data_IF_168601809241
#
_entry.id   IF_168601809241
#
_cell.length_a   1.000
_cell.length_b   1.000
_cell.length_c   1.000
_cell.angle_alpha   90.00
_cell.angle_beta   90.00
_cell.angle_gamma   90.00
#
_symmetry.space_group_name_H-M   'P 1'
#
loop_
_entity.id
_entity.type
_entity.pdbx_description
1 polymer ?
#
# COMPACT_ATOMS: atom_id res chain seq x y z
N UNK A 1 73.57 95.09 -32.65
CA UNK A 1 72.39 95.36 -33.83
C UNK A 1 71.48 94.02 -33.88
N UNK A 2 70.38 93.72 -32.99
CA UNK A 2 69.01 94.23 -33.60
C UNK A 2 68.33 92.68 -34.15
N UNK A 3 67.33 92.49 -34.47
CA UNK A 3 66.41 92.56 -33.16
C UNK A 3 65.34 90.85 -33.21
N UNK A 4 65.08 91.27 -32.01
CA UNK A 4 63.40 90.40 -32.05
C UNK A 4 62.20 90.26 -33.10
N UNK A 5 61.97 89.06 -33.22
CA UNK A 5 60.39 88.53 -33.28
C UNK A 5 60.07 87.80 -32.78
N UNK A 6 59.56 87.63 -31.35
CA UNK A 6 58.19 86.47 -30.89
C UNK A 6 56.80 86.16 -31.65
N UNK A 7 57.18 84.70 -32.28
CA UNK A 7 55.59 84.54 -32.77
C UNK A 7 54.44 83.56 -31.77
N UNK A 8 53.54 84.02 -31.56
CA UNK A 8 52.60 83.77 -31.14
C UNK A 8 52.18 82.14 -30.73
N UNK A 9 52.39 81.15 -30.63
CA UNK A 9 51.53 79.93 -30.59
C UNK A 9 49.71 80.14 -31.16
N UNK A 10 49.51 79.84 -32.41
CA UNK A 10 48.26 79.95 -32.86
C UNK A 10 47.62 78.86 -31.83
N UNK A 11 46.63 79.53 -31.52
CA UNK A 11 45.50 78.53 -30.50
C UNK A 11 44.49 78.09 -31.31
N UNK A 12 44.73 76.93 -32.01
CA UNK A 12 43.69 76.32 -32.81
C UNK A 12 42.80 75.96 -31.82
N UNK A 13 41.28 76.22 -31.64
CA UNK A 13 40.30 76.42 -31.20
C UNK A 13 39.84 74.88 -31.72
N UNK A 14 39.91 74.23 -31.29
CA UNK A 14 39.77 72.53 -30.57
C UNK A 14 37.88 72.39 -30.88
N UNK A 15 37.84 72.24 -31.65
CA UNK A 15 35.88 72.02 -32.01
C UNK A 15 35.46 71.16 -30.86
N UNK A 16 35.13 71.65 -29.67
CA UNK A 16 34.87 70.54 -28.52
C UNK A 16 33.07 70.06 -29.36
N UNK A 17 33.18 69.14 -29.17
CA UNK A 17 32.02 68.02 -29.95
C UNK A 17 31.75 67.77 -28.33
N UNK A 18 30.49 68.29 -28.16
CA UNK A 18 29.87 68.41 -26.63
C UNK A 18 28.80 67.73 -27.12
N UNK A 19 28.95 66.21 -26.50
CA UNK A 19 27.41 65.46 -26.73
C UNK A 19 26.67 65.97 -25.52
N UNK A 20 25.64 66.90 -25.78
CA UNK A 20 24.53 67.20 -25.28
C UNK A 20 23.88 66.01 -24.49
N UNK A 21 24.61 65.45 -23.62
CA UNK A 21 23.73 64.30 -22.44
C UNK A 21 22.65 65.20 -21.83
N UNK A 22 21.56 65.44 -22.29
CA UNK A 22 20.68 66.53 -21.14
C UNK A 22 20.40 65.34 -19.70
N UNK A 23 19.89 66.03 -18.93
CA UNK A 23 20.40 65.58 -17.66
C UNK A 23 19.11 64.70 -16.95
N UNK A 24 18.15 64.84 -17.96
CA UNK A 24 17.26 63.18 -17.92
C UNK A 24 17.84 62.16 -18.70
N UNK A 25 18.91 62.07 -19.67
CA UNK A 25 19.51 60.98 -20.25
C UNK A 25 20.53 60.24 -18.97
N UNK A 26 21.32 61.13 -18.10
CA UNK A 26 22.19 60.82 -17.18
C UNK A 26 21.11 60.02 -15.86
N UNK A 27 20.04 60.77 -15.75
CA UNK A 27 19.09 60.36 -14.69
C UNK A 27 19.04 58.78 -15.01
N UNK A 28 18.18 58.58 -16.40
CA UNK A 28 17.92 57.26 -16.62
C UNK A 28 18.85 56.15 -16.54
N UNK A 29 20.18 56.85 -17.24
CA UNK A 29 20.85 55.41 -17.52
C UNK A 29 21.30 55.46 -15.92
N UNK A 30 21.25 56.50 -14.97
CA UNK A 30 21.75 56.23 -13.13
C UNK A 30 20.65 55.19 -12.72
N UNK A 31 19.53 55.24 -12.85
CA UNK A 31 18.41 54.63 -12.60
C UNK A 31 18.34 53.13 -13.33
N UNK A 32 18.88 53.45 -14.40
CA UNK A 32 18.85 51.61 -15.13
C UNK A 32 20.10 50.92 -15.15
N UNK A 33 21.17 51.57 -14.58
CA UNK A 33 22.50 50.83 -14.30
C UNK A 33 22.60 50.94 -13.11
N UNK A 34 22.26 51.41 -11.42
CA UNK A 34 22.35 51.30 -10.49
C UNK A 34 21.14 50.24 -9.95
N UNK A 35 19.93 50.19 -10.78
CA UNK A 35 18.78 49.56 -10.37
C UNK A 35 18.87 48.07 -10.53
N UNK A 36 19.71 47.97 -12.21
CA UNK A 36 20.09 46.55 -12.31
C UNK A 36 21.38 46.06 -11.69
N UNK A 37 22.31 46.74 -11.27
CA UNK A 37 23.14 46.37 -10.36
C UNK A 37 22.90 45.60 -9.25
N UNK A 38 21.34 46.39 -8.25
CA UNK A 38 20.85 46.41 -7.07
C UNK A 38 19.93 45.14 -7.30
N UNK A 39 19.30 44.62 -8.47
CA UNK A 39 18.19 43.97 -8.87
C UNK A 39 19.13 42.07 -9.65
N UNK A 40 20.79 42.47 -9.86
CA UNK A 40 21.46 41.73 -10.27
C UNK A 40 22.17 40.83 -8.39
N UNK A 41 22.44 41.37 -7.73
CA UNK A 41 22.73 41.04 -6.16
C UNK A 41 21.35 40.48 -5.81
N UNK A 42 20.47 41.21 -5.56
CA UNK A 42 19.28 40.73 -5.30
C UNK A 42 18.67 39.22 -5.85
N UNK A 43 18.59 39.20 -7.01
CA UNK A 43 18.17 37.77 -7.74
C UNK A 43 19.44 36.59 -7.24
N UNK A 44 21.07 36.82 -7.23
CA UNK A 44 21.78 36.20 -6.88
C UNK A 44 21.66 36.03 -5.42
N UNK A 45 21.37 36.88 -4.74
CA UNK A 45 20.85 37.14 -2.82
C UNK A 45 19.64 35.82 -3.02
N UNK A 46 18.80 36.28 -3.28
CA UNK A 46 17.41 35.06 -3.91
C UNK A 46 18.01 33.82 -3.99
N UNK A 47 18.92 33.73 -5.20
CA UNK A 47 19.08 31.94 -5.72
C UNK A 47 19.44 31.50 -4.34
N UNK A 48 20.91 31.78 -3.86
CA UNK A 48 21.90 31.81 -3.04
C UNK A 48 21.23 30.95 -1.93
N UNK A 49 19.91 31.79 -1.25
CA UNK A 49 19.25 31.91 -0.12
C UNK A 49 18.49 30.71 -0.55
N UNK A 50 17.84 30.08 -1.90
CA UNK A 50 16.91 28.87 -2.21
C UNK A 50 17.43 28.08 -2.44
N UNK A 51 18.83 28.05 -2.72
CA UNK A 51 19.62 27.20 -3.14
C UNK A 51 19.83 26.49 -1.31
N UNK A 52 20.53 27.27 -0.58
CA UNK A 52 20.80 26.95 0.60
C UNK A 52 19.77 26.59 1.74
N UNK A 53 18.30 27.46 1.39
CA UNK A 53 16.92 26.29 2.10
C UNK A 53 16.86 25.19 1.65
N UNK A 54 17.08 25.29 0.20
CA UNK A 54 16.57 23.43 -0.22
C UNK A 54 17.83 22.91 0.12
N UNK A 55 19.23 22.91 0.28
CA UNK A 55 20.19 22.12 1.23
C UNK A 55 19.96 21.77 2.55
N UNK A 56 19.46 23.42 3.43
CA UNK A 56 19.15 22.80 4.72
C UNK A 56 17.89 22.06 5.25
N UNK A 57 17.05 21.60 3.84
CA UNK A 57 15.77 20.89 4.54
C UNK A 57 16.03 19.18 3.82
N UNK A 58 17.03 19.35 3.05
CA UNK A 58 17.15 17.60 2.27
C UNK A 58 17.57 16.55 3.77
N UNK A 59 17.14 15.74 3.92
CA UNK A 59 17.42 14.84 5.00
C UNK A 59 17.97 13.61 4.21
N UNK A 60 19.56 13.60 4.44
CA UNK A 60 20.13 12.93 3.91
C UNK A 60 20.18 11.04 4.78
N UNK A 61 20.14 10.46 4.05
CA UNK A 61 20.22 9.17 5.14
C UNK A 61 21.50 7.72 4.66
N UNK A 62 22.32 8.07 5.39
CA UNK A 62 23.24 6.82 5.35
C UNK A 62 23.86 6.03 6.59
N UNK A 63 24.56 5.09 6.53
CA UNK A 63 25.37 3.90 7.06
C UNK A 63 25.92 3.79 7.98
N UNK A 64 26.36 2.94 9.25
CA UNK A 64 27.57 3.20 10.18
C UNK A 64 28.99 3.30 9.28
N UNK A 65 29.05 3.35 8.08
CA UNK A 65 30.67 3.96 7.80
C UNK A 65 30.54 4.98 7.04
N UNK A 66 29.66 5.89 7.16
CA UNK A 66 28.89 6.92 5.97
C UNK A 66 28.59 6.71 4.92
N UNK A 67 28.44 5.55 4.59
CA UNK A 67 28.29 5.20 2.51
C UNK A 67 26.94 6.21 3.02
N UNK A 68 26.24 6.60 1.72
CA UNK A 68 24.89 7.59 1.18
C UNK A 68 24.25 6.55 0.46
N UNK A 69 23.18 6.13 1.58
CA UNK A 69 21.73 5.59 0.46
C UNK A 69 21.41 6.65 -0.04
N UNK A 70 20.62 7.52 0.44
CA UNK A 70 19.69 8.52 -0.81
C UNK A 70 19.08 9.72 -0.16
N UNK A 71 18.99 10.69 -0.56
CA UNK A 71 17.68 11.26 0.15
C UNK A 71 16.61 10.96 -0.02
N UNK A 72 16.29 11.21 1.09
CA UNK A 72 14.51 11.08 2.31
C UNK A 72 13.50 12.02 1.25
N UNK A 73 12.60 11.11 0.87
CA UNK A 73 11.66 11.63 0.10
C UNK A 73 10.46 12.46 1.07
N UNK A 74 9.89 11.44 2.01
CA UNK A 74 9.30 11.70 3.00
C UNK A 74 9.93 11.05 4.37
N UNK A 75 8.66 10.64 5.42
CA UNK A 75 8.97 9.86 6.44
C UNK A 75 7.32 8.85 6.81
N UNK A 76 7.63 8.01 7.05
CA UNK A 76 6.75 7.15 7.49
C UNK A 76 6.23 7.54 8.78
N UNK A 77 4.29 6.60 8.87
CA UNK A 77 4.04 6.67 9.93
C UNK A 77 4.58 6.82 12.08
N UNK A 78 5.72 6.29 11.36
CA UNK A 78 6.82 5.76 12.10
C UNK A 78 8.10 6.75 12.88
N UNK A 79 8.05 7.71 11.73
CA UNK A 79 9.39 8.90 11.83
C UNK A 79 10.43 8.42 11.27
N UNK A 80 10.46 7.12 10.16
CA UNK A 80 11.23 6.66 9.56
C UNK A 80 11.23 7.26 8.08
N UNK A 81 12.56 7.76 8.04
CA UNK A 81 13.12 8.32 6.62
C UNK A 81 12.35 7.16 5.49
N UNK A 82 12.01 7.63 4.32
CA UNK A 82 11.61 6.82 3.50
C UNK A 82 12.52 7.14 1.73
N UNK A 83 13.15 5.79 1.02
CA UNK A 83 14.21 6.85 0.23
C UNK A 83 13.89 5.48 -0.77
N UNK A 84 13.95 5.96 -2.54
CA UNK A 84 13.35 5.71 -3.38
C UNK A 84 14.75 4.55 -3.68
N UNK A 85 14.79 3.24 -3.42
CA UNK A 85 15.57 2.17 -4.30
C UNK A 85 14.76 1.96 -5.79
N UNK A 86 16.00 1.69 -6.70
CA UNK A 86 16.08 1.61 -7.93
C UNK A 86 16.37 -0.17 -8.29
N UNK A 87 15.58 -1.14 -8.79
CA UNK A 87 15.58 -2.33 -9.17
C UNK A 87 16.28 -2.09 -10.51
N UNK A 88 17.41 -2.16 -11.18
CA UNK A 88 18.27 -2.14 -12.41
C UNK A 88 18.44 -3.35 -13.35
N UNK A 89 17.91 -4.50 -12.01
CA UNK A 89 18.56 -5.92 -12.82
C UNK A 89 17.32 -6.43 -13.45
N UNK A 90 16.25 -5.97 -14.12
CA UNK A 90 14.83 -5.88 -14.95
C UNK A 90 15.25 -6.23 -16.19
N UNK A 91 16.17 -6.05 -16.86
CA UNK A 91 17.01 -6.37 -18.21
C UNK A 91 17.08 -4.65 -18.84
N UNK A 92 17.09 -4.62 -20.12
CA UNK A 92 16.86 -3.22 -20.70
C UNK A 92 15.95 -2.24 -20.64
N UNK A 93 15.98 -1.84 -19.96
CA UNK A 93 15.45 -0.01 -20.45
C UNK A 93 14.38 -0.24 -19.40
N UNK A 94 14.26 -1.73 -18.16
CA UNK A 94 12.85 -1.33 -17.20
C UNK A 94 13.85 -1.09 -16.11
N UNK A 95 13.43 0.13 -15.27
CA UNK A 95 14.01 0.53 -13.88
C UNK A 95 13.05 0.13 -13.23
N UNK A 96 12.44 -0.26 -12.42
CA UNK A 96 11.07 -0.13 -11.26
C UNK A 96 12.21 0.35 -10.46
N UNK A 97 11.30 1.00 -8.94
CA UNK A 97 11.61 1.64 -8.11
C UNK A 97 10.57 0.90 -7.03
N UNK A 98 10.97 1.11 -5.61
CA UNK A 98 10.35 0.57 -4.81
C UNK A 98 10.64 2.06 -3.62
N UNK A 99 9.54 2.10 -2.95
CA UNK A 99 9.86 2.91 -1.52
C UNK A 99 9.95 2.26 -0.74
N UNK A 100 11.53 2.13 0.40
CA UNK A 100 11.84 1.49 1.52
C UNK A 100 12.25 2.71 2.63
N UNK A 101 11.51 2.30 3.78
CA UNK A 101 11.99 2.89 4.91
C UNK A 101 13.11 2.46 5.91
N UNK A 102 14.09 3.62 6.46
CA UNK A 102 15.27 3.24 6.78
C UNK A 102 15.16 3.48 8.15
N UNK A 103 14.94 2.20 9.45
CA UNK A 103 14.99 2.57 10.87
C UNK A 103 16.75 2.82 10.98
N UNK A 104 16.65 3.08 12.47
CA UNK A 104 18.52 2.97 12.76
C UNK A 104 19.18 1.47 12.73
N UNK A 105 18.08 0.44 13.02
CA UNK A 105 18.69 -0.88 12.98
C UNK A 105 18.10 -2.12 11.66
N UNK A 106 17.43 -1.43 10.74
CA UNK A 106 16.89 -1.99 9.39
C UNK A 106 16.42 -0.87 8.13
N UNK A 107 16.40 -2.13 7.23
CA UNK A 107 15.42 -1.64 6.38
C UNK A 107 13.56 -2.12 6.64
N UNK A 108 12.62 -1.23 6.00
CA UNK A 108 11.40 -1.53 5.82
C UNK A 108 10.73 -1.13 4.82
N UNK A 109 9.75 -1.39 4.40
CA UNK A 109 8.82 -1.76 2.84
C UNK A 109 7.17 -2.15 3.98
N UNK A 110 6.07 -1.35 3.46
CA UNK A 110 4.80 -1.76 3.65
C UNK A 110 4.59 -3.35 3.86
N UNK A 111 4.78 -3.77 2.57
CA UNK A 111 4.08 -5.08 2.03
C UNK A 111 5.52 -5.84 2.92
N UNK A 112 4.25 -7.02 3.55
CA UNK A 112 5.00 -8.72 3.79
C UNK A 112 6.02 -9.08 3.18
N UNK A 113 6.98 -10.14 3.64
CA UNK A 113 7.43 -11.41 3.09
C UNK A 113 7.01 -12.18 3.96
N UNK A 114 6.26 -13.27 3.19
CA UNK A 114 5.14 -14.72 3.70
C UNK A 114 6.71 -15.50 3.37
N UNK A 115 6.86 -16.28 4.57
CA UNK A 115 8.07 -17.71 4.26
C UNK A 115 6.95 -19.27 4.93
N UNK A 116 7.71 -20.43 3.99
CA UNK A 116 7.36 -21.63 3.78
C UNK A 116 7.49 -22.03 5.15
N UNK A 117 8.24 -21.89 6.21
CA UNK A 117 8.67 -22.48 7.50
C UNK A 117 8.78 -21.60 8.52
N UNK A 118 8.93 -22.09 9.81
CA UNK A 118 8.48 -21.18 10.61
C UNK A 118 9.72 -20.28 10.82
N UNK A 119 9.76 -19.10 12.09
CA UNK A 119 11.13 -18.30 11.84
C UNK A 119 11.52 -17.40 10.52
N UNK A 120 10.51 -17.54 9.50
CA UNK A 120 11.00 -16.59 8.41
C UNK A 120 12.24 -17.21 7.63
N UNK A 121 12.14 -18.58 7.37
CA UNK A 121 12.64 -19.74 7.05
C UNK A 121 12.31 -20.02 5.85
N UNK A 122 12.80 -20.46 5.13
CA UNK A 122 12.56 -21.28 3.41
C UNK A 122 12.21 -20.34 2.47
N UNK A 123 11.00 -20.60 1.34
CA UNK A 123 10.91 -20.17 0.33
C UNK A 123 9.80 -18.46 0.41
N UNK A 124 10.61 -17.50 0.22
CA UNK A 124 10.37 -16.20 0.47
C UNK A 124 8.91 -15.96 -0.48
N UNK A 125 7.88 -15.69 -0.06
CA UNK A 125 6.76 -15.67 -0.93
C UNK A 125 6.32 -13.96 -0.53
N UNK A 126 5.48 -13.16 -1.95
CA UNK A 126 5.00 -11.92 -1.34
C UNK A 126 3.56 -12.05 -1.78
N UNK A 127 2.60 -11.47 -1.25
CA UNK A 127 1.47 -11.33 -1.67
C UNK A 127 1.35 -10.63 -2.80
N UNK A 128 0.66 -10.50 -3.91
CA UNK A 128 0.27 -9.70 -5.11
C UNK A 128 -0.11 -7.90 -4.23
N UNK A 129 0.21 -7.14 -5.62
CA UNK A 129 -0.45 -6.22 -4.75
C UNK A 129 -1.55 -5.57 -4.39
N UNK A 130 -2.17 -5.49 -3.38
CA UNK A 130 -2.84 -5.48 -2.56
C UNK A 130 -4.07 -4.46 -2.68
N UNK A 131 -5.21 -4.79 -2.44
CA UNK A 131 -6.54 -3.90 -2.45
C UNK A 131 -6.53 -2.76 -0.95
N UNK A 132 -7.22 -2.29 -0.86
CA UNK A 132 -7.05 -1.41 0.29
C UNK A 132 -8.31 -1.65 1.26
N UNK A 133 -9.30 -2.51 0.98
CA UNK A 133 -10.16 -3.67 1.62
C UNK A 133 -9.53 -4.46 2.85
N UNK A 134 -8.45 -5.35 2.37
CA UNK A 134 -8.51 -6.16 2.46
C UNK A 134 -6.70 -5.97 3.40
N UNK A 135 -6.26 -5.20 3.15
CA UNK A 135 -4.76 -4.94 3.48
C UNK A 135 -4.49 -3.56 4.50
N UNK A 136 -5.71 -2.79 4.42
CA UNK A 136 -5.32 -1.23 4.97
C UNK A 136 -4.96 -1.56 6.37
N UNK A 137 -5.59 -2.33 6.75
CA UNK A 137 -5.62 -2.85 8.68
C UNK A 137 -3.52 -3.36 8.89
N UNK A 138 -2.92 -2.23 10.14
CA UNK A 138 -1.97 -3.00 10.10
C UNK A 138 -1.60 -3.51 11.44
N UNK A 139 -0.18 -3.91 11.45
CA UNK A 139 -0.42 -4.35 12.84
C UNK A 139 -0.36 -3.84 14.06
N UNK A 140 -0.75 -2.70 14.43
CA UNK A 140 -1.32 -1.95 14.97
C UNK A 140 -2.55 -1.69 15.09
N UNK A 141 -3.29 -2.36 14.13
CA UNK A 141 -4.86 -2.34 14.53
C UNK A 141 -5.43 -1.06 13.64
N UNK A 142 -4.46 -0.23 12.98
CA UNK A 142 -4.99 1.05 12.37
C UNK A 142 -5.78 0.60 11.32
N UNK A 143 -6.85 1.22 10.79
CA UNK A 143 -6.64 1.61 9.25
C UNK A 143 -5.88 2.78 8.26
N UNK A 144 -5.09 2.33 7.40
CA UNK A 144 -4.12 2.82 6.61
C UNK A 144 -3.04 2.58 7.18
N UNK A 145 -2.16 1.91 7.95
CA UNK A 145 -1.13 1.37 8.55
C UNK A 145 -1.22 -0.31 8.26
N UNK A 146 -1.73 -0.63 7.14
CA UNK A 146 -1.41 -2.32 6.63
C UNK A 146 -0.48 -2.24 5.46
N UNK A 147 -0.59 -3.47 4.93
CA UNK A 147 0.53 -3.61 3.97
C UNK A 147 0.25 -3.05 2.71
N UNK A 148 -0.43 -2.18 2.63
CA UNK A 148 -0.97 -1.30 1.15
C UNK A 148 0.34 -0.56 0.49
N UNK A 149 0.91 -0.89 -0.30
CA UNK A 149 1.78 -0.03 -1.55
C UNK A 149 1.06 0.46 -2.53
N UNK A 150 0.52 1.63 -2.34
CA UNK A 150 0.30 2.18 -3.38
C UNK A 150 0.83 2.60 -4.73
N UNK A 151 2.57 2.67 -4.29
CA UNK A 151 3.61 3.03 -5.47
C UNK A 151 3.79 1.82 -5.58
N UNK A 152 4.05 0.81 -5.24
CA UNK A 152 3.65 -1.03 -6.47
C UNK A 152 2.41 -0.98 -6.75
N UNK A 153 1.55 -1.19 -6.44
CA UNK A 153 0.25 -0.89 -6.88
C UNK A 153 0.34 0.24 -8.45
N UNK A 154 0.64 1.00 -7.87
CA UNK A 154 1.31 1.95 -9.53
C UNK A 154 1.96 1.54 -10.66
N UNK A 155 2.34 0.73 -9.87
CA UNK A 155 3.75 0.00 -11.21
C UNK A 155 3.33 -1.02 -11.66
N UNK A 156 2.01 -1.72 -10.80
CA UNK A 156 1.71 -2.49 -11.57
C UNK A 156 2.28 -4.60 -11.11
N UNK A 157 3.56 -4.32 -11.29
CA UNK A 157 4.51 -5.13 -11.24
C UNK A 157 6.12 -5.12 -11.72
N UNK A 158 7.11 -5.39 -10.81
CA UNK A 158 6.93 -6.61 -9.14
C UNK A 158 6.94 -5.85 -8.46
N UNK A 159 5.85 -6.57 -7.42
CA UNK A 159 5.59 -6.02 -6.27
C UNK A 159 6.72 -6.20 -5.05
N UNK A 160 7.53 -5.47 -4.15
CA UNK A 160 8.75 -5.25 -3.54
C UNK A 160 8.15 -5.21 -2.10
N UNK A 161 9.21 -6.15 -1.27
CA UNK A 161 8.69 -5.61 0.28
C UNK A 161 10.57 -6.18 0.76
N UNK A 162 10.86 -5.62 1.74
CA UNK A 162 11.58 -5.94 2.28
C UNK A 162 11.54 -7.23 3.66
N UNK A 163 12.26 -8.38 2.95
CA UNK A 163 12.27 -9.79 4.18
C UNK A 163 13.65 -9.38 4.84
N UNK A 164 13.68 -11.29 5.26
CA UNK A 164 14.83 -11.38 6.61
C UNK A 164 15.96 -11.51 5.44
N UNK A 165 17.29 -11.02 5.78
CA UNK A 165 18.28 -10.96 5.32
C UNK A 165 18.81 -12.62 5.47
N UNK A 166 20.41 -12.57 4.98
CA UNK A 166 20.98 -13.35 5.59
C UNK A 166 21.35 -14.05 7.02
N UNK A 167 21.03 -12.77 7.57
CA UNK A 167 22.27 -12.90 9.03
C UNK A 167 20.89 -12.35 9.92
N UNK A 168 19.71 -12.37 9.60
CA UNK A 168 18.48 -11.27 9.86
C UNK A 168 18.55 -10.11 9.37
N UNK A 169 18.52 -8.97 10.79
CA UNK A 169 18.97 -7.33 10.34
C UNK A 169 20.10 -7.41 9.59
N UNK A 170 20.25 -6.03 8.94
CA UNK A 170 18.85 -5.41 8.45
C UNK A 170 17.75 -5.40 7.61
N UNK A 171 17.78 -6.76 7.19
CA UNK A 171 17.17 -7.32 6.54
C UNK A 171 17.68 -7.56 4.76
N UNK A 172 16.98 -8.01 3.81
CA UNK A 172 16.84 -8.16 2.05
C UNK A 172 16.16 -7.70 1.69
N UNK A 173 15.81 -6.58 0.34
CA UNK A 173 15.29 -7.01 -0.64
C UNK A 173 14.56 -7.82 -1.60
N UNK A 174 13.04 -7.87 -1.47
CA UNK A 174 12.50 -9.44 -2.49
C UNK A 174 12.18 -8.60 -3.49
N UNK A 175 11.55 -9.15 -4.77
CA UNK A 175 10.97 -8.61 -5.63
C UNK A 175 10.02 -10.14 -5.79
N UNK A 176 8.81 -9.51 -6.52
CA UNK A 176 7.60 -10.77 -7.25
C UNK A 176 8.31 -11.28 -8.19
N UNK A 177 8.11 -12.56 -8.50
CA UNK A 177 8.00 -13.17 -9.58
C UNK A 177 6.38 -13.67 -10.26
N UNK A 178 6.75 -14.20 -11.28
CA UNK A 178 5.37 -14.40 -11.73
C UNK A 178 4.28 -15.79 -11.27
N UNK A 179 5.91 -16.63 -10.51
CA UNK A 179 5.48 -18.17 -10.50
C UNK A 179 4.82 -18.14 -8.82
N UNK A 180 3.82 -19.07 -8.85
CA UNK A 180 3.14 -19.51 -7.61
C UNK A 180 3.77 -19.75 -6.42
N UNK A 181 3.80 -18.89 -5.26
CA UNK A 181 4.29 -19.32 -4.00
C UNK A 181 3.78 -21.02 -3.63
N UNK A 182 4.67 -21.87 -3.20
CA UNK A 182 4.73 -23.01 -2.51
C UNK A 182 3.32 -22.98 -1.27
N UNK A 183 2.49 -24.00 -1.27
CA UNK A 183 1.04 -23.54 -0.20
C UNK A 183 1.04 -23.63 1.22
N UNK A 184 2.56 -23.64 2.07
CA UNK A 184 2.25 -23.73 3.46
C UNK A 184 3.13 -22.58 3.94
N UNK A 185 2.34 -21.52 3.83
CA UNK A 185 3.38 -20.14 4.89
C UNK A 185 2.93 -20.32 6.10
N UNK A 186 4.28 -20.43 6.79
CA UNK A 186 3.85 -20.46 8.40
C UNK A 186 4.72 -19.59 8.84
N UNK A 187 5.46 -18.45 8.56
CA UNK A 187 5.56 -16.95 9.40
C UNK A 187 5.66 -16.04 8.43
N UNK A 188 5.69 -15.14 8.39
CA UNK A 188 5.86 -13.56 7.99
C UNK A 188 6.88 -12.35 8.38
N UNK A 189 7.01 -11.98 7.43
CA UNK A 189 8.50 -11.04 8.00
C UNK A 189 7.35 -9.39 7.99
N UNK A 190 7.29 -8.65 9.27
CA UNK A 190 6.61 -7.17 8.76
C UNK A 190 7.14 -6.28 9.22
N UNK A 191 8.43 -5.71 8.33
CA UNK A 191 9.07 -4.97 8.40
C UNK A 191 8.91 -3.55 9.34
N UNK A 192 8.16 -3.30 9.31
CA UNK A 192 7.30 -2.27 9.74
C UNK A 192 6.81 -2.67 11.56
N UNK A 193 6.87 -3.64 11.23
CA UNK A 193 6.54 -3.27 12.70
C UNK A 193 7.44 -3.32 13.98
N UNK A 194 7.46 -2.21 15.19
CA UNK A 194 8.44 -2.10 16.20
C UNK A 194 8.27 -3.08 17.01
N UNK A 195 9.40 -4.13 17.31
CA UNK A 195 9.90 -4.81 17.97
C UNK A 195 11.39 -5.04 18.50
N UNK A 196 11.57 -5.49 19.60
CA UNK A 196 12.48 -5.93 19.98
C UNK A 196 13.38 -7.17 19.41
N UNK A 197 14.54 -6.91 18.39
CA UNK A 197 14.56 -8.11 17.81
C UNK A 197 14.25 -8.18 16.10
N UNK A 198 14.20 -9.62 15.56
CA UNK A 198 13.55 -9.06 14.47
C UNK A 198 12.12 -9.54 14.30
N UNK A 199 12.09 -8.87 13.22
CA UNK A 199 10.43 -9.05 13.09
C UNK A 199 9.35 -10.00 12.10
N UNK A 200 9.80 -11.06 12.83
CA UNK A 200 9.09 -11.80 12.24
C UNK A 200 8.33 -12.99 12.97
N UNK A 201 6.90 -12.89 12.73
CA UNK A 201 6.23 -14.18 13.32
C UNK A 201 5.60 -14.86 12.85
N UNK A 202 5.12 -15.71 13.54
CA UNK A 202 3.68 -16.86 13.36
C UNK A 202 2.90 -16.70 12.06
N UNK A 203 2.56 -17.35 11.44
CA UNK A 203 1.65 -16.75 10.52
C UNK A 203 1.16 -18.20 9.64
N UNK A 204 -0.36 -18.13 9.75
CA UNK A 204 -0.73 -19.93 9.06
C UNK A 204 -2.08 -18.93 8.55
N UNK A 205 -1.88 -19.05 7.14
CA UNK A 205 -3.26 -18.93 6.47
C UNK A 205 -3.41 -20.53 6.28
N UNK A 206 -4.28 -21.21 6.87
CA UNK A 206 -5.39 -22.05 6.86
C UNK A 206 -5.21 -22.29 5.34
N UNK A 207 -4.15 -22.89 4.32
CA UNK A 207 -4.32 -22.93 3.04
C UNK A 207 -5.13 -23.93 2.21
N UNK A 208 -6.22 -23.81 2.95
CA UNK A 208 -7.89 -24.22 2.07
C UNK A 208 -7.93 -23.04 1.67
N UNK A 209 -7.78 -23.61 0.12
CA UNK A 209 -8.33 -22.96 -0.91
C UNK A 209 -9.64 -22.55 -0.89
N UNK A 210 -10.66 -23.33 0.20
CA UNK A 210 -12.29 -23.35 0.13
C UNK A 210 -12.24 -23.12 1.79
N UNK A 211 -12.98 -22.54 2.21
CA UNK A 211 -13.62 -22.46 3.87
C UNK A 211 -15.10 -22.23 4.03
N UNK A 212 -15.45 -23.11 4.18
CA UNK A 212 -17.29 -23.24 5.09
C UNK A 212 -17.51 -21.99 4.81
N UNK A 213 -18.40 -21.75 4.86
CA UNK A 213 -19.23 -20.39 5.08
C UNK A 213 -19.86 -20.47 6.14
N UNK A 214 -20.33 -19.66 7.05
CA UNK A 214 -20.51 -19.55 8.26
C UNK A 214 -22.32 -19.64 7.76
N UNK A 215 -23.34 -20.27 7.85
CA UNK A 215 -24.93 -20.27 7.32
C UNK A 215 -25.80 -20.01 8.67
N UNK A 216 -24.90 -19.91 9.71
CA UNK A 216 -26.20 -20.06 11.31
C UNK A 216 -26.79 -18.73 11.12
N UNK A 217 -26.38 -17.58 10.15
CA UNK A 217 -27.20 -16.54 10.03
C UNK A 217 -28.45 -16.40 8.60
N UNK A 218 -28.18 -17.03 7.59
CA UNK A 218 -28.63 -17.17 6.47
C UNK A 218 -30.26 -17.58 6.85
N UNK A 219 -31.09 -18.13 7.82
CA UNK A 219 -32.17 -18.35 7.95
C UNK A 219 -32.56 -17.80 8.73
N UNK A 220 -32.49 -16.73 9.13
CA UNK A 220 -33.17 -16.17 10.73
C UNK A 220 -34.02 -14.99 10.88
N UNK A 221 -35.30 -14.96 11.01
CA UNK A 221 -36.28 -14.46 10.58
C UNK A 221 -36.77 -13.42 11.36
N UNK A 222 -36.02 -12.93 12.44
CA UNK A 222 -36.64 -12.03 13.80
C UNK A 222 -35.16 -11.23 14.58
N UNK A 223 -34.32 -11.92 14.46
CA UNK A 223 -33.35 -11.25 15.33
C UNK A 223 -32.03 -11.11 14.61
N UNK A 224 -31.07 -9.74 14.84
CA UNK A 224 -30.02 -9.43 13.65
C UNK A 224 -29.17 -10.44 14.31
N UNK A 225 -28.71 -11.42 13.22
CA UNK A 225 -27.68 -12.25 13.24
C UNK A 225 -26.60 -11.50 12.75
N UNK A 226 -25.41 -11.91 13.76
CA UNK A 226 -23.75 -11.20 14.10
C UNK A 226 -22.69 -12.06 13.50
N UNK A 227 -22.17 -11.81 12.41
CA UNK A 227 -20.91 -12.35 11.90
C UNK A 227 -19.96 -13.21 13.31
N UNK A 228 -19.64 -14.55 13.59
CA UNK A 228 -18.80 -15.26 14.52
C UNK A 228 -17.72 -13.95 14.64
N UNK A 229 -16.76 -13.81 15.90
CA UNK A 229 -15.39 -13.08 15.47
C UNK A 229 -14.48 -13.57 14.53
N UNK A 230 -13.69 -13.10 13.73
CA UNK A 230 -12.63 -13.76 12.41
C UNK A 230 -13.38 -14.04 11.18
N UNK A 231 -14.81 -13.47 11.36
CA UNK A 231 -15.67 -13.61 10.04
C UNK A 231 -15.76 -12.26 9.67
N UNK A 232 -16.35 -12.17 8.32
CA UNK A 232 -16.85 -11.21 7.77
C UNK A 232 -17.94 -11.16 7.06
N UNK A 233 -18.73 -9.76 7.19
CA UNK A 233 -20.15 -10.19 6.47
C UNK A 233 -20.28 -9.77 4.58
N UNK A 234 -20.83 -11.08 4.48
CA UNK A 234 -20.49 -11.05 2.62
C UNK A 234 -21.92 -10.71 2.05
N UNK A 235 -23.17 -9.89 2.87
CA UNK A 235 -24.24 -9.70 2.39
C UNK A 235 -24.21 -8.63 0.73
N UNK A 236 -22.86 -8.21 0.97
CA UNK A 236 -22.98 -7.47 -0.67
C UNK A 236 -22.55 -8.43 -2.01
N UNK A 237 -21.86 -9.46 -1.27
CA UNK A 237 -22.16 -10.47 -2.25
C UNK A 237 -23.13 -11.25 -3.31
N UNK A 238 -23.32 -11.75 -1.35
CA UNK A 238 -25.19 -12.28 -1.57
C UNK A 238 -26.20 -11.34 -2.32
N UNK A 239 -26.28 -10.14 -2.09
CA UNK A 239 -27.65 -9.48 -2.78
C UNK A 239 -27.61 -9.11 -4.04
N UNK A 240 -26.56 -9.47 -4.37
CA UNK A 240 -26.27 -10.04 -5.83
C UNK A 240 -26.82 -11.05 -6.88
N UNK A 241 -27.23 -12.39 -6.25
CA UNK A 241 -27.45 -13.17 -6.06
C UNK A 241 -29.25 -13.77 -5.53
N UNK A 242 -29.57 -12.79 -4.89
CA UNK A 242 -30.94 -12.95 -4.04
C UNK A 242 -32.13 -12.32 -4.94
N UNK A 243 -31.81 -12.25 -6.19
CA UNK A 243 -33.37 -11.75 -7.02
C UNK A 243 -33.12 -13.69 -7.75
N UNK A 244 -31.73 -13.88 -7.91
CA UNK A 244 -31.92 -15.43 -8.16
C UNK A 244 -32.69 -16.41 -7.58
N UNK A 245 -32.12 -16.69 -5.89
CA UNK A 245 -32.33 -17.53 -5.28
C UNK A 245 -33.69 -17.35 -4.96
N UNK A 246 -34.90 -16.09 -4.59
CA UNK A 246 -36.26 -15.81 -4.70
C UNK A 246 -37.04 -16.73 -5.36
N UNK A 247 -35.94 -16.26 -6.57
CA UNK A 247 -37.25 -16.98 -8.29
C UNK A 247 -36.94 -18.54 -7.63
N UNK A 248 -35.63 -19.26 -7.67
CA UNK A 248 -35.64 -20.46 -7.18
C UNK A 248 -36.00 -21.17 -6.51
N UNK A 249 -35.99 -20.57 -5.31
CA UNK A 249 -36.80 -21.12 -3.88
C UNK A 249 -38.49 -21.23 -4.15
N UNK A 250 -38.93 -19.92 -5.01
CA UNK A 250 -40.28 -20.02 -5.07
C UNK A 250 -40.50 -21.58 -6.23
N UNK A 251 -39.96 -21.58 -6.84
CA UNK A 251 -40.06 -22.75 -8.13
C UNK A 251 -40.12 -24.30 -7.14
N UNK A 252 -38.94 -24.43 -6.11
CA UNK A 252 -38.88 -25.47 -5.70
C UNK A 252 -39.78 -25.76 -5.08
N UNK A 253 -40.80 -24.57 -3.20
CA UNK A 253 -41.25 -25.09 -3.41
C UNK A 253 -42.96 -25.54 -3.62
N UNK A 254 -43.43 -24.53 -5.12
CA UNK A 254 -44.19 -24.96 -5.86
C UNK A 254 -44.06 -26.47 -6.05
N UNK A 255 -42.36 -26.98 -6.63
CA UNK A 255 -42.71 -28.71 -6.53
C UNK A 255 -42.90 -29.73 -5.53
N UNK A 256 -42.28 -29.00 -4.80
CA UNK A 256 -42.24 -29.61 -2.99
C UNK A 256 -44.28 -29.70 -2.70
N UNK A 257 -44.48 -28.77 -2.79
CA UNK A 257 -46.34 -28.71 -2.70
C UNK A 257 -46.74 -29.34 -3.69
N UNK A 258 -46.18 -29.94 -4.90
CA UNK A 258 -46.99 -30.98 -6.22
C UNK A 258 -46.73 -32.10 -5.47
N UNK A 259 -45.70 -32.21 -4.33
CA UNK A 259 -45.42 -34.19 -3.99
C UNK A 259 -46.15 -34.33 -2.68
N UNK A 260 -46.30 -33.16 -1.67
CA UNK A 260 -46.90 -33.64 -0.06
C UNK A 260 -48.96 -33.48 -0.57
N UNK A 261 -49.22 -33.13 -1.82
CA UNK A 261 -51.13 -33.05 -1.95
C UNK A 261 -51.92 -31.93 -1.00
N UNK A 262 -52.86 -31.70 -1.24
CA UNK A 262 -53.85 -30.79 -1.02
C UNK A 262 -53.87 -30.62 0.40
N UNK A 263 -53.68 -31.43 1.22
CA UNK A 263 -53.69 -31.89 2.75
C UNK A 263 -52.41 -30.90 3.44
N UNK A 264 -51.51 -30.18 2.56
CA UNK A 264 -50.40 -30.03 3.53
C UNK A 264 -50.12 -28.80 2.09
N UNK A 265 -49.25 -27.97 3.04
CA UNK A 265 -48.92 -26.71 2.23
C UNK A 265 -47.65 -25.97 2.55
N UNK A 266 -46.81 -26.34 2.30
CA UNK A 266 -45.54 -25.03 1.91
C UNK A 266 -45.68 -24.01 1.42
N UNK A 267 -45.25 -22.58 2.40
CA UNK A 267 -45.66 -21.26 1.99
C UNK A 267 -44.31 -21.04 2.16
N UNK A 268 -44.22 -19.56 1.21
CA UNK A 268 -42.48 -18.88 2.12
C UNK A 268 -43.69 -17.59 2.13
N UNK A 269 -42.89 -17.32 3.67
CA UNK A 269 -43.63 -16.43 4.73
C UNK A 269 -43.62 -14.89 3.16
N UNK A 270 -44.14 -13.92 3.42
CA UNK A 270 -43.97 -12.91 2.87
C UNK A 270 -43.15 -11.70 3.66
N UNK A 271 -42.33 -11.86 4.58
CA UNK A 271 -41.40 -11.67 5.29
C UNK A 271 -40.21 -12.34 5.16
N UNK A 272 -39.95 -13.42 4.44
CA UNK A 272 -39.38 -13.83 4.33
C UNK A 272 -37.63 -13.45 3.58
N UNK A 273 -36.54 -13.37 3.81
CA UNK A 273 -35.56 -12.39 3.63
C UNK A 273 -34.75 -13.23 4.11
N UNK A 274 -33.52 -13.71 2.86
CA UNK A 274 -32.56 -14.18 3.02
C UNK A 274 -31.73 -13.32 3.74
N UNK A 275 -31.20 -14.31 4.77
CA UNK A 275 -30.33 -13.48 5.72
C UNK A 275 -28.74 -13.69 5.20
N UNK A 276 -27.71 -13.19 5.86
CA UNK A 276 -26.38 -13.28 6.27
C UNK A 276 -25.50 -14.73 5.90
N UNK A 277 -24.74 -14.59 5.21
CA UNK A 277 -23.84 -15.49 5.33
C UNK A 277 -22.45 -14.91 5.83
N UNK A 278 -21.60 -15.33 6.30
CA UNK A 278 -20.08 -14.84 6.72
C UNK A 278 -18.90 -16.35 6.43
N UNK A 279 -17.91 -15.29 5.63
CA UNK A 279 -16.68 -15.79 5.50
C UNK A 279 -16.05 -15.55 6.75
N UNK A 280 -14.47 -16.35 6.47
CA UNK A 280 -13.68 -16.44 7.53
C UNK A 280 -12.71 -15.05 7.07
N UNK A 281 -12.00 -14.05 7.88
CA UNK A 281 -11.49 -13.25 7.37
C UNK A 281 -10.28 -14.13 6.29
N UNK A 282 -10.08 -13.21 5.57
CA UNK A 282 -8.85 -13.38 4.18
C UNK A 282 -9.85 -14.60 2.84
N UNK A 283 -11.28 -13.97 2.89
CA UNK A 283 -11.53 -15.01 1.93
C UNK A 283 -13.10 -14.69 1.84
N UNK A 284 -13.68 -14.59 0.63
CA UNK A 284 -14.76 -13.98 -0.12
C UNK A 284 -15.92 -15.55 -0.50
N UNK A 285 -16.76 -14.85 -0.30
CA UNK A 285 -18.05 -16.11 -0.98
C UNK A 285 -17.94 -16.20 -2.57
N UNK A 286 -18.09 -17.92 -2.52
CA UNK A 286 -17.72 -18.34 -3.70
C UNK A 286 -19.50 -18.68 -4.28
N UNK A 287 -19.61 -18.08 -5.27
CA UNK A 287 -20.46 -17.72 -6.01
C UNK A 287 -20.78 -18.66 -7.09
N UNK A 288 -19.94 -19.91 -7.00
CA UNK A 288 -20.27 -21.55 -7.53
C UNK A 288 -21.26 -22.12 -6.53
N UNK A 289 -22.17 -22.49 -7.35
CA UNK A 289 -23.18 -23.26 -6.76
C UNK A 289 -24.24 -22.46 -6.06
N UNK A 290 -23.78 -21.39 -5.42
CA UNK A 290 -24.37 -20.60 -4.10
C UNK A 290 -25.87 -20.70 -4.00
N UNK A 291 -26.46 -19.94 -4.99
CA UNK A 291 -27.99 -20.17 -5.83
C UNK A 291 -28.52 -21.20 -5.17
N UNK A 292 -27.96 -22.64 -5.55
CA UNK A 292 -28.96 -23.77 -5.63
C UNK A 292 -28.44 -24.33 -3.95
N UNK A 293 -27.47 -24.16 -3.34
CA UNK A 293 -26.99 -24.79 -2.25
C UNK A 293 -27.84 -23.60 -0.98
N UNK A 294 -27.89 -22.64 -1.03
CA UNK A 294 -28.42 -21.13 -0.31
C UNK A 294 -30.60 -22.26 -0.39
N UNK A 295 -30.90 -22.06 -1.48
CA UNK A 295 -32.23 -22.76 -1.70
C UNK A 295 -32.63 -23.62 -1.24
N UNK A 296 -31.28 -24.77 -0.99
CA UNK A 296 -31.76 -26.07 -0.63
C UNK A 296 -31.64 -25.51 1.09
N UNK A 297 -30.79 -24.91 1.76
CA UNK A 297 -31.05 -24.57 3.46
C UNK A 297 -32.17 -23.70 3.99
N UNK A 298 -32.55 -22.71 2.66
CA UNK A 298 -33.94 -22.00 2.96
C UNK A 298 -34.94 -23.26 2.69
N UNK A 299 -34.88 -23.95 1.67
CA UNK A 299 -35.97 -25.28 1.96
C UNK A 299 -36.16 -25.99 2.95
N UNK A 300 -35.00 -26.31 3.33
CA UNK A 300 -34.98 -27.75 4.60
C UNK A 300 -35.51 -26.93 5.73
N UNK A 301 -35.16 -25.67 5.80
CA UNK A 301 -36.05 -24.80 7.29
C UNK A 301 -37.46 -24.98 6.87
N UNK A 302 -37.77 -24.43 6.04
CA UNK A 302 -39.00 -24.21 5.66
C UNK A 302 -39.87 -25.57 5.88
N UNK A 303 -39.62 -26.58 5.49
CA UNK A 303 -40.03 -28.09 5.56
C UNK A 303 -39.89 -28.56 7.35
N UNK A 304 -39.13 -27.92 7.81
CA UNK A 304 -38.55 -28.02 9.43
C UNK A 304 -39.71 -27.95 9.77
N UNK A 305 -40.00 -26.12 9.73
CA UNK A 305 -40.71 -25.59 10.56
C UNK A 305 -42.41 -25.18 10.34
N UNK A 306 -42.75 -26.02 9.14
CA UNK A 306 -43.91 -26.02 8.70
C UNK A 306 -44.52 -27.12 8.29
N UNK A 307 -43.90 -28.02 7.77
CA UNK A 307 -44.10 -30.14 7.88
C UNK A 307 -43.33 -30.44 8.93
N UNK A 308 -44.73 -31.37 9.71
CA UNK A 308 -44.10 -32.52 10.04
C UNK A 308 -44.54 -33.88 9.10
N UNK A 309 -43.20 -34.44 8.80
CA UNK A 309 -43.31 -35.13 7.71
C UNK A 309 -43.09 -36.69 8.04
N UNK A 310 -42.88 -36.38 9.67
CA UNK A 310 -42.36 -38.22 10.43
C UNK A 310 -43.41 -39.07 10.31
N UNK A 311 -45.15 -39.03 9.92
CA UNK A 311 -45.70 -39.60 9.58
C UNK A 311 -46.30 -40.41 8.32
N UNK A 312 -44.70 -39.91 7.68
CA UNK A 312 -45.20 -40.09 6.02
C UNK A 312 -44.17 -40.35 5.19
N UNK A 313 -43.25 -41.58 5.18
CA UNK A 313 -41.57 -41.89 4.90
C UNK A 313 -41.73 -41.55 2.97
N UNK A 314 -43.25 -41.99 2.68
CA UNK A 314 -43.46 -41.99 0.95
C UNK A 314 -43.23 -40.57 0.89
N UNK A 315 -44.22 -39.12 1.41
CA UNK A 315 -43.81 -38.44 1.44
C UNK A 315 -42.85 -37.43 1.70
N UNK A 316 -42.31 -37.85 2.65
CA UNK A 316 -40.00 -37.32 2.74
C UNK A 316 -39.75 -37.56 1.64
N UNK A 317 -39.76 -39.08 1.08
CA UNK A 317 -38.92 -39.36 0.47
C UNK A 317 -39.45 -38.59 -1.02
N UNK A 318 -40.37 -38.07 -1.50
CA UNK A 318 -41.08 -37.99 -2.23
C UNK A 318 -40.41 -36.13 -2.57
N UNK A 319 -40.61 -35.40 -1.21
CA UNK A 319 -39.84 -34.59 -0.94
C UNK A 319 -38.66 -33.85 -0.98
N UNK A 320 -37.77 -35.20 -0.32
CA UNK A 320 -36.13 -35.10 -0.81
C UNK A 320 -35.84 -35.00 -2.54
N UNK A 321 -36.35 -36.04 -3.04
CA UNK A 321 -36.45 -36.41 -4.16
C UNK A 321 -36.24 -34.54 -5.13
N UNK A 322 -37.23 -33.82 -4.69
CA UNK A 322 -36.82 -32.37 -4.89
C UNK A 322 -35.70 -31.30 -4.47
N UNK A 323 -35.37 -31.84 -3.87
CA UNK A 323 -34.32 -30.93 -2.86
C UNK A 323 -32.92 -31.57 -3.13
N UNK A 324 -32.85 -32.75 -3.06
CA UNK A 324 -31.60 -33.24 -3.28
C UNK A 324 -30.55 -32.72 -4.39
N UNK A 325 -30.91 -32.94 -5.25
CA UNK A 325 -30.18 -32.18 -6.85
C UNK A 325 -30.05 -30.73 -6.59
N UNK A 326 -30.02 -29.67 -5.00
CA UNK A 326 -30.27 -28.48 -5.13
C UNK A 326 -28.96 -29.01 -4.41
N UNK A 327 -28.41 -29.62 -3.10
CA UNK A 327 -27.66 -29.74 -2.03
C UNK A 327 -26.26 -29.48 -2.46
N UNK A 328 -25.55 -28.71 -1.68
CA UNK A 328 -24.41 -28.20 -2.23
C UNK A 328 -23.50 -27.50 -0.81
N UNK A 329 -22.14 -27.77 -1.00
CA UNK A 329 -21.76 -26.79 -0.04
C UNK A 329 -21.79 -25.26 -0.50
N UNK A 330 -21.87 -24.31 0.63
CA UNK A 330 -21.85 -22.95 0.40
C UNK A 330 -20.45 -22.95 1.05
N UNK A 331 -19.04 -22.67 0.12
CA UNK A 331 -17.87 -22.32 0.43
C UNK A 331 -17.44 -20.58 0.06
N UNK A 332 -16.18 -20.56 0.76
CA UNK A 332 -15.91 -19.26 0.32
C UNK A 332 -14.38 -19.44 0.31
N UNK A 333 -13.77 -18.71 -0.76
CA UNK A 333 -12.79 -18.86 -1.30
C UNK A 333 -11.21 -17.69 -1.27
N UNK A 334 -10.42 -18.13 -0.95
CA UNK A 334 -9.46 -17.34 -0.38
C UNK A 334 -8.57 -16.24 -1.46
N UNK A 335 -8.97 -15.08 -1.38
CA UNK A 335 -8.75 -13.95 -2.34
C UNK A 335 -6.90 -13.80 -2.29
N UNK A 336 -6.46 -14.53 -1.08
CA UNK A 336 -4.83 -13.90 -1.14
C UNK A 336 -4.18 -15.06 -2.07
N UNK A 337 -3.68 -14.58 -3.25
CA UNK A 337 -2.42 -14.77 -4.30
C UNK A 337 -1.26 -14.54 -3.90
N UNK A 338 -0.79 -15.90 -3.43
CA UNK A 338 1.05 -15.19 -3.14
C UNK A 338 1.87 -15.92 -4.47
N UNK A 339 2.46 -15.25 -4.46
CA UNK A 339 4.08 -15.11 -5.45
C UNK A 339 5.05 -15.24 -4.92
N UNK A 340 5.93 -16.05 -5.64
CA UNK A 340 7.09 -16.88 -4.86
C UNK A 340 7.76 -15.61 -5.20
N UNK A 341 8.68 -15.16 -4.33
CA UNK A 341 9.38 -13.65 -4.32
C UNK A 341 11.06 -14.16 -4.45
N UNK A 342 11.65 -13.26 -4.99
CA UNK A 342 13.39 -13.29 -5.37
C UNK A 342 14.39 -12.35 -4.68
N UNK A 343 15.36 -12.61 -4.37
CA UNK A 343 16.48 -11.79 -4.06
C UNK A 343 16.68 -11.07 -5.18
N UNK A 344 16.50 -9.57 -4.69
CA UNK A 344 17.36 -8.28 -5.75
C UNK A 344 18.94 -8.61 -5.55
N UNK A 345 19.65 -8.31 -6.91
CA UNK A 345 20.52 -8.37 -6.78
C UNK A 345 20.82 -6.61 -6.73
N UNK A 346 22.55 -6.47 -5.90
CA UNK A 346 23.06 -5.50 -6.18
C UNK A 346 23.24 -5.34 -7.06
N UNK A 347 23.43 -4.03 -7.69
CA UNK A 347 23.63 -3.34 -8.96
C UNK A 347 24.71 -3.72 -9.48
N UNK A 348 25.97 -3.59 -8.23
CA UNK A 348 27.42 -3.89 -8.65
C UNK A 348 28.11 -5.60 -8.50
N UNK A 349 26.46 -6.36 -7.83
CA UNK A 349 27.34 -7.41 -7.58
C UNK A 349 26.19 -8.55 -7.03
N UNK A 350 25.46 -8.89 -8.74
CA UNK A 350 24.93 -9.72 -8.87
C UNK A 350 24.35 -10.95 -7.10
N UNK A 351 25.86 -11.45 -6.72
CA UNK A 351 25.56 -12.57 -5.88
C UNK A 351 25.03 -12.06 -3.91
N UNK A 352 25.34 -10.56 -4.07
CA UNK A 352 24.60 -9.64 -2.91
C UNK A 352 23.16 -9.77 -3.23
N UNK A 353 22.48 -9.24 -1.98
CA UNK A 353 21.51 -8.40 -2.26
C UNK A 353 21.78 -6.81 -1.99
N UNK A 354 20.63 -5.78 -2.86
CA UNK A 354 20.71 -4.63 -2.86
C UNK A 354 20.91 -3.82 -1.87
N UNK A 355 20.30 -4.61 -0.71
CA UNK A 355 20.68 -3.92 0.90
C UNK A 355 21.45 -4.87 1.51
N UNK A 356 22.54 -5.92 1.16
CA UNK A 356 23.67 -6.24 2.01
C UNK A 356 24.58 -5.22 1.74
N UNK A 357 24.46 -4.65 0.94
CA UNK A 357 26.12 -3.56 0.90
C UNK A 357 26.01 -2.38 1.62
N UNK A 358 24.83 -2.33 3.18
CA UNK A 358 24.65 -1.26 3.90
C UNK A 358 24.73 -1.62 4.95
N UNK A 359 25.62 -0.83 6.27
CA UNK A 359 25.54 -1.80 7.44
C UNK A 359 24.81 -0.54 8.41
N UNK A 360 24.18 -1.13 9.14
CA UNK A 360 23.49 -0.47 10.47
C UNK A 360 24.27 -0.32 11.73
N UNK A 361 24.23 1.03 12.45
CA UNK A 361 23.28 1.93 12.79
C UNK A 361 23.41 2.59 11.62
N UNK A 362 22.02 3.21 10.98
CA UNK A 362 21.40 4.21 10.08
C UNK A 362 21.09 5.22 10.38
N UNK A 363 21.42 6.85 10.04
CA UNK A 363 21.61 8.16 10.50
C UNK A 363 21.15 9.11 9.73
N UNK A 364 19.82 9.58 9.93
CA UNK A 364 19.89 11.49 9.25
C UNK A 364 20.64 11.64 9.19
N UNK A 365 21.26 12.68 8.44
CA UNK A 365 21.95 13.85 8.30
C UNK A 365 21.22 14.98 8.06
N UNK A 366 21.15 16.16 9.04
CA UNK A 366 20.87 17.18 8.68
C UNK A 366 21.90 18.14 8.19
N UNK A 367 21.30 18.86 7.29
CA UNK A 367 22.25 19.77 6.46
C UNK A 367 23.04 20.72 7.20
N UNK A 368 23.92 20.17 7.75
CA UNK A 368 25.63 21.04 7.36
C UNK A 368 26.21 20.51 8.35
N UNK A 369 27.22 19.96 7.61
CA UNK A 369 29.03 19.94 8.51
C UNK A 369 29.35 18.43 9.24
N UNK A 370 30.21 17.81 9.05
CA UNK A 370 30.75 17.14 9.71
C UNK A 370 30.78 17.34 11.47
N UNK A 371 31.06 16.05 12.30
CA UNK A 371 31.01 16.24 13.52
C UNK A 371 31.47 17.62 14.20
N UNK A 372 31.33 18.12 14.69
CA UNK A 372 31.23 18.69 15.77
C UNK A 372 30.05 18.53 16.78
N UNK A 373 30.62 18.08 18.19
CA UNK A 373 29.33 17.42 18.76
C UNK A 373 28.61 18.63 20.11
N UNK A 374 28.35 19.50 19.16
CA UNK A 374 27.33 20.59 19.38
C UNK A 374 25.91 20.17 19.24
N UNK A 375 25.23 19.64 19.75
CA UNK A 375 23.67 19.76 18.93
C UNK A 375 23.25 21.06 19.65
N UNK A 376 22.54 21.51 18.10
CA UNK A 376 21.66 22.58 18.20
C UNK A 376 20.56 22.42 18.38
N UNK A 377 19.92 22.30 19.26
CA UNK A 377 18.98 22.61 19.74
C UNK A 377 18.09 23.83 19.46
N UNK A 378 17.28 24.27 18.19
CA UNK A 378 16.53 25.75 17.86
C UNK A 378 15.29 25.55 18.84
N UNK A 379 15.37 26.39 19.88
CA UNK A 379 14.21 26.69 20.60
C UNK A 379 12.98 27.16 19.64
N UNK A 380 11.59 26.77 19.72
CA UNK A 380 10.67 27.37 19.22
C UNK A 380 10.50 28.83 19.86
N UNK A 381 10.94 29.71 18.72
CA UNK A 381 10.88 30.83 19.10
C UNK A 381 9.26 31.57 18.59
N UNK A 382 9.18 31.65 20.20
CA UNK A 382 7.21 32.16 20.47
C UNK A 382 7.31 33.14 19.74
N UNK A 383 6.38 33.25 18.42
CA UNK A 383 5.79 34.33 18.05
C UNK A 383 4.89 33.90 16.78
N UNK A 384 4.66 32.50 16.74
CA UNK A 384 3.70 32.11 15.88
C UNK A 384 2.18 31.75 16.67
N UNK A 385 1.74 32.69 17.35
CA UNK A 385 0.47 32.59 18.05
C UNK A 385 -0.05 33.09 18.93
N UNK A 386 -0.55 34.28 18.20
CA UNK A 386 -1.58 35.13 18.72
C UNK A 386 -1.99 35.81 17.41
#
# INVERSE_FOLDING_TARGET
>A
MTGTNKTRPSLTLSNQKGFVVTVELILIITILVLGSLVGLIAIRDALFKHYVNKQSTEAIVADATGKLLGKAVDFDEHDAPRIFLFDRTLGDGQTQRTLIGVRDDRFTSREAIYYSQQNCSGTPCIKTTSDETTDSVGADAQSGSGNVSYFNALQGFPNYAVGRGSDGLPGALFRETTEVCPVDIQSRWVSQKVVAGEPCEAFNVDNQPTDPAYAGCLANSVESCECPGSYEDESDVLDNYVPEIERSLKKTVAQVNARIGPARSLEVPSDFTVGTLCCREAYDLDPKGLVDAVVFVATEKLIEEQLDLSDSPLVEEAVLAVIAPLEGDINCTSFIEFRAAESVPAADNSAENALEQFEAPFWVNAPSGQAEEEWFSTEPTGSEGR
#
